data_IF_558610982833
#
_entry.id   IF_558610982833
#
_cell.length_a   1.000
_cell.length_b   1.000
_cell.length_c   1.000
_cell.angle_alpha   90.00
_cell.angle_beta   90.00
_cell.angle_gamma   90.00
#
_symmetry.space_group_name_H-M   'P 1'
#
loop_
_entity.id
_entity.type
_entity.pdbx_description
1 polymer ?
#
# COMPACT_ATOMS: atom_id res chain seq x y z
N UNK A 1 1.47 -3.91 -54.15
CA UNK A 1 -0.14 -3.62 -53.79
C UNK A 1 -1.19 -4.08 -53.84
N UNK A 2 -1.59 -4.60 -52.17
CA UNK A 2 -2.86 -5.50 -52.30
C UNK A 2 -3.46 -5.50 -50.57
N UNK A 3 -4.82 -4.70 -51.12
CA UNK A 3 -5.35 -4.20 -50.05
C UNK A 3 -6.63 -5.39 -50.28
N UNK A 4 -6.64 -5.85 -48.40
CA UNK A 4 -7.80 -6.61 -47.95
C UNK A 4 -9.04 -6.08 -47.76
N UNK A 5 -10.12 -5.72 -48.63
CA UNK A 5 -11.38 -5.62 -47.45
C UNK A 5 -11.63 -6.73 -46.72
N UNK A 6 -12.24 -6.64 -45.73
CA UNK A 6 -13.15 -8.00 -44.94
C UNK A 6 -14.49 -7.28 -45.21
N UNK A 7 -15.38 -8.33 -45.17
CA UNK A 7 -17.09 -8.02 -45.47
C UNK A 7 -17.58 -8.14 -44.18
N UNK A 8 -18.77 -6.84 -43.65
CA UNK A 8 -19.40 -7.39 -42.61
C UNK A 8 -20.75 -7.92 -42.75
N UNK A 9 -20.53 -9.18 -42.22
CA UNK A 9 -21.83 -9.90 -41.70
C UNK A 9 -22.84 -9.62 -40.85
N UNK A 10 -23.99 -8.88 -41.27
CA UNK A 10 -25.02 -8.66 -40.40
C UNK A 10 -25.64 -10.08 -40.67
N UNK A 11 -26.11 -10.57 -39.65
CA UNK A 11 -27.45 -11.80 -39.53
C UNK A 11 -28.05 -11.40 -38.22
N UNK A 12 -29.33 -11.20 -38.33
CA UNK A 12 -30.29 -11.04 -37.61
C UNK A 12 -30.75 -12.48 -36.76
N UNK A 13 -31.11 -12.59 -35.64
CA UNK A 13 -31.85 -13.60 -34.64
C UNK A 13 -32.65 -12.33 -33.87
N UNK A 14 -33.98 -12.73 -34.66
CA UNK A 14 -35.27 -12.28 -33.38
C UNK A 14 -35.57 -13.36 -32.82
N UNK A 15 -35.60 -13.66 -31.78
CA UNK A 15 -36.14 -14.86 -31.04
C UNK A 15 -37.47 -14.29 -29.97
N UNK A 16 -38.56 -13.96 -30.35
CA UNK A 16 -40.04 -14.08 -29.67
C UNK A 16 -39.57 -14.84 -27.67
N UNK A 17 -39.59 -13.93 -26.56
CA UNK A 17 -40.03 -14.58 -25.45
C UNK A 17 -41.39 -14.33 -24.87
N UNK A 18 -41.61 -16.03 -25.40
CA UNK A 18 -43.00 -16.33 -24.97
C UNK A 18 -43.18 -15.58 -23.10
N UNK A 19 -44.64 -14.81 -23.30
CA UNK A 19 -45.10 -15.21 -21.40
C UNK A 19 -45.08 -16.08 -21.00
N UNK A 20 -44.41 -17.04 -19.92
CA UNK A 20 -45.07 -17.46 -19.12
C UNK A 20 -45.90 -16.97 -17.90
N UNK A 21 -47.16 -16.97 -17.95
CA UNK A 21 -47.78 -16.85 -16.70
C UNK A 21 -47.12 -17.29 -15.44
N UNK A 22 -47.49 -16.67 -13.68
CA UNK A 22 -47.20 -17.13 -12.85
C UNK A 22 -47.95 -18.38 -12.32
N UNK A 23 -47.94 -19.23 -11.36
CA UNK A 23 -49.02 -20.64 -11.22
C UNK A 23 -49.41 -20.15 -9.80
N UNK A 24 -50.54 -20.53 -9.74
CA UNK A 24 -51.11 -19.77 -8.51
C UNK A 24 -50.81 -20.32 -7.05
N UNK A 25 -50.86 -19.20 -5.76
CA UNK A 25 -50.62 -19.48 -4.90
C UNK A 25 -51.51 -20.59 -3.91
N UNK A 26 -50.32 -21.58 -3.48
CA UNK A 26 -50.91 -22.38 -2.36
C UNK A 26 -50.63 -21.93 -1.49
N UNK A 27 -50.99 -21.67 -0.11
CA UNK A 27 -51.26 -21.36 1.20
C UNK A 27 -51.43 -22.52 1.84
N UNK A 28 -50.28 -22.77 2.44
CA UNK A 28 -49.98 -23.55 3.93
C UNK A 28 -49.21 -23.05 4.32
N UNK A 29 -49.74 -22.11 5.98
CA UNK A 29 -49.25 -21.86 7.13
C UNK A 29 -49.42 -22.60 7.86
N UNK A 30 -47.65 -23.50 7.97
CA UNK A 30 -46.88 -23.74 9.32
C UNK A 30 -46.17 -22.77 10.00
N UNK A 31 -46.54 -22.59 10.91
CA UNK A 31 -45.91 -21.63 12.33
C UNK A 31 -44.32 -22.49 12.82
N UNK A 32 -43.51 -22.20 11.96
CA UNK A 32 -41.93 -22.04 12.51
C UNK A 32 -41.73 -21.46 13.57
N UNK A 33 -41.83 -22.06 14.87
CA UNK A 33 -41.50 -21.42 16.10
C UNK A 33 -39.79 -20.75 15.75
N UNK A 34 -39.64 -20.05 15.75
CA UNK A 34 -37.92 -19.29 15.72
C UNK A 34 -37.83 -19.30 17.37
N UNK A 35 -36.71 -20.02 17.61
CA UNK A 35 -35.95 -20.25 18.51
C UNK A 35 -35.65 -18.70 19.47
N UNK A 36 -35.93 -18.10 20.77
CA UNK A 36 -35.77 -17.64 21.20
C UNK A 36 -34.28 -17.33 21.52
N UNK A 37 -33.45 -16.71 20.69
CA UNK A 37 -31.67 -16.79 20.86
C UNK A 37 -31.76 -15.57 21.83
N UNK A 38 -31.93 -15.40 22.86
CA UNK A 38 -31.72 -14.81 24.16
C UNK A 38 -30.65 -13.92 23.65
N UNK A 39 -31.08 -12.71 23.36
CA UNK A 39 -30.04 -11.42 23.18
C UNK A 39 -29.19 -11.19 24.46
N UNK A 40 -27.72 -11.89 24.16
CA UNK A 40 -26.71 -11.69 25.03
C UNK A 40 -26.69 -9.91 24.88
N UNK A 41 -26.97 -9.61 26.53
CA UNK A 41 -25.98 -7.97 26.27
C UNK A 41 -25.20 -7.88 25.98
N UNK A 42 -24.86 -6.66 24.84
CA UNK A 42 -23.78 -6.51 24.14
C UNK A 42 -23.08 -5.39 25.39
N UNK A 43 -21.86 -6.50 25.97
CA UNK A 43 -21.28 -5.48 26.83
C UNK A 43 -20.59 -4.28 26.74
N UNK A 44 -20.92 -3.14 26.88
CA UNK A 44 -19.84 -1.55 26.41
C UNK A 44 -18.66 -2.03 25.99
N UNK A 45 -18.08 -1.79 24.94
CA UNK A 45 -17.06 -1.58 24.72
C UNK A 45 -16.15 -0.97 25.48
N UNK A 46 -15.01 -1.44 26.31
CA UNK A 46 -14.51 -0.17 27.59
C UNK A 46 -13.55 0.33 26.61
N UNK A 47 -13.67 1.71 27.25
CA UNK A 47 -12.77 2.83 26.27
C UNK A 47 -11.35 2.90 26.57
N UNK A 48 -10.47 2.55 25.38
CA UNK A 48 -8.81 2.69 25.83
C UNK A 48 -8.80 4.25 25.42
N UNK A 49 -7.65 4.20 27.20
CA UNK A 49 -7.11 5.75 26.58
C UNK A 49 -6.15 5.86 25.83
N UNK A 50 -5.49 5.95 24.79
CA UNK A 50 -4.59 6.31 23.99
C UNK A 50 -4.51 7.76 24.57
N UNK A 51 -3.07 7.77 24.48
CA UNK A 51 -2.49 9.72 25.07
C UNK A 51 -2.15 10.20 23.34
N UNK A 52 -3.58 10.44 22.92
CA UNK A 52 -2.25 11.57 21.50
C UNK A 52 -1.47 12.29 21.42
N UNK A 53 -1.07 12.71 23.20
CA UNK A 53 -0.35 13.45 23.76
C UNK A 53 1.47 12.57 23.99
N UNK A 54 0.82 11.58 23.95
CA UNK A 54 2.29 10.80 24.02
C UNK A 54 3.03 11.02 23.12
N UNK A 55 4.72 11.20 22.97
CA UNK A 55 5.72 11.93 22.44
C UNK A 55 6.54 10.69 21.87
N UNK A 56 6.70 11.24 20.38
CA UNK A 56 7.29 10.32 19.40
C UNK A 56 8.49 10.33 19.94
N UNK A 57 8.98 8.89 19.69
CA UNK A 57 10.54 8.89 20.06
C UNK A 57 11.49 9.84 19.05
N UNK A 58 12.53 9.73 19.71
CA UNK A 58 13.56 11.09 19.26
C UNK A 58 13.97 10.42 17.64
N UNK A 59 13.85 11.64 17.30
CA UNK A 59 14.35 11.87 15.40
C UNK A 59 13.02 11.29 14.95
N UNK A 60 11.90 11.30 15.40
CA UNK A 60 10.58 10.82 14.86
C UNK A 60 10.18 12.00 14.35
N UNK A 61 9.34 12.38 13.29
CA UNK A 61 8.39 13.59 12.82
C UNK A 61 7.24 12.88 12.31
N UNK A 62 5.90 13.49 12.10
CA UNK A 62 4.86 12.53 11.74
C UNK A 62 4.45 13.88 10.70
N UNK A 63 3.54 13.68 9.86
CA UNK A 63 2.93 14.46 8.51
C UNK A 63 1.82 13.93 8.55
N UNK A 64 0.51 14.40 9.00
CA UNK A 64 -0.68 14.14 9.04
C UNK A 64 -1.30 14.88 8.15
N UNK A 65 -2.09 14.23 7.02
CA UNK A 65 -2.75 14.56 5.93
C UNK A 65 -4.43 14.17 5.55
N UNK A 66 -5.28 15.15 6.46
CA UNK A 66 -6.81 14.82 6.09
C UNK A 66 -7.79 15.52 5.15
N UNK A 67 -8.46 15.32 4.94
CA UNK A 67 -9.60 15.76 3.66
C UNK A 67 -10.69 16.78 4.78
N UNK A 68 -10.63 18.13 4.75
CA UNK A 68 -11.86 18.78 5.65
C UNK A 68 -12.88 18.24 5.06
N UNK A 69 -14.41 17.85 5.91
CA UNK A 69 -15.58 17.75 5.91
C UNK A 69 -15.69 18.43 5.28
N UNK A 70 -16.48 18.51 4.40
CA UNK A 70 -17.32 19.33 2.56
C UNK A 70 -16.80 20.03 1.78
N UNK A 71 -15.45 19.42 1.80
CA UNK A 71 -14.22 20.28 1.24
C UNK A 71 -13.78 19.01 0.51
N UNK A 72 -14.38 18.65 -0.82
CA UNK A 72 -13.68 17.09 -1.73
C UNK A 72 -12.50 17.36 -2.07
N UNK A 73 -12.14 19.20 -2.52
CA UNK A 73 -10.79 18.63 -3.43
C UNK A 73 -9.36 19.71 -2.34
N UNK A 74 -10.13 19.67 -1.19
CA UNK A 74 -9.08 20.22 -0.16
C UNK A 74 -8.45 19.30 0.66
N UNK A 75 -7.00 19.05 1.14
CA UNK A 75 -6.41 18.37 2.01
C UNK A 75 -5.28 19.32 3.17
N UNK A 76 -5.60 18.97 3.85
CA UNK A 76 -5.17 19.66 5.25
C UNK A 76 -3.89 18.64 5.68
N UNK A 77 -2.89 19.64 5.34
CA UNK A 77 -1.45 19.24 6.09
C UNK A 77 -1.06 19.91 6.97
N UNK A 78 -0.26 19.04 8.27
CA UNK A 78 0.35 19.28 9.23
C UNK A 78 0.94 18.45 9.75
N UNK A 79 2.15 19.12 10.44
CA UNK A 79 3.33 18.22 10.44
C UNK A 79 4.12 18.96 12.07
N UNK A 80 4.64 17.74 12.84
CA UNK A 80 5.21 17.96 13.70
C UNK A 80 6.36 16.87 14.18
N UNK A 81 7.52 18.03 14.86
CA UNK A 81 8.47 17.08 15.16
C UNK A 81 8.84 17.89 16.47
N UNK A 82 9.74 17.55 17.59
CA UNK A 82 10.34 17.52 18.73
C UNK A 82 11.28 18.52 18.15
N UNK A 83 11.64 19.47 18.81
CA UNK A 83 12.69 20.98 18.54
C UNK A 83 12.55 21.74 17.28
N UNK A 84 11.08 21.45 16.46
CA UNK A 84 10.85 21.68 14.89
C UNK A 84 9.94 22.63 14.99
N UNK A 85 9.68 23.75 14.44
CA UNK A 85 8.38 24.81 14.37
C UNK A 85 7.54 23.84 13.92
N UNK A 86 6.11 23.83 14.42
CA UNK A 86 5.15 23.08 13.70
C UNK A 86 4.80 23.79 12.18
N UNK A 87 4.50 22.44 10.90
CA UNK A 87 4.16 22.90 10.07
C UNK A 87 2.98 23.99 10.15
N UNK A 88 2.29 25.21 9.73
CA UNK A 88 1.28 25.22 9.91
C UNK A 88 0.10 24.81 8.99
N UNK A 89 -1.12 24.61 9.32
CA UNK A 89 -1.99 23.91 8.51
C UNK A 89 -2.22 25.00 7.13
N UNK A 90 -2.06 24.12 5.94
CA UNK A 90 -1.91 24.07 4.67
C UNK A 90 -3.29 23.89 3.92
N UNK A 91 -4.10 25.05 3.60
CA UNK A 91 -5.36 24.19 2.91
C UNK A 91 -4.73 24.04 1.69
N UNK A 92 -5.01 22.73 0.88
CA UNK A 92 -5.57 21.77 0.02
C UNK A 92 -5.39 23.15 -1.06
N UNK A 93 -6.47 24.36 -1.34
CA UNK A 93 -6.45 25.56 -2.38
C UNK A 93 -5.14 25.63 -3.02
N UNK A 94 -4.22 25.55 -2.13
CA UNK A 94 -2.61 25.62 -2.02
C UNK A 94 -1.81 24.90 -2.79
N UNK A 95 -1.99 23.61 -2.19
CA UNK A 95 -1.62 22.47 -2.59
C UNK A 95 -2.73 21.57 -3.21
N UNK A 96 -2.58 22.22 -4.76
CA UNK A 96 -3.13 21.08 -5.35
C UNK A 96 -2.38 20.21 -5.78
N UNK A 97 -3.12 18.78 -5.30
CA UNK A 97 -2.76 17.69 -5.76
C UNK A 97 -1.73 17.60 -6.57
N UNK A 98 -0.68 16.84 -6.75
CA UNK A 98 0.70 16.60 -7.72
C UNK A 98 -0.47 15.79 -8.71
N UNK A 99 -1.38 16.33 -9.73
CA UNK A 99 -2.17 16.14 -10.72
C UNK A 99 -2.08 14.66 -11.87
N UNK A 100 -1.13 13.61 -11.22
CA UNK A 100 -0.09 12.68 -11.38
C UNK A 100 -0.53 11.68 -10.43
N UNK A 101 -1.75 11.06 -10.24
CA UNK A 101 -2.28 9.63 -10.27
C UNK A 101 -1.16 8.76 -10.69
N UNK A 102 -0.09 8.39 -9.69
CA UNK A 102 0.92 7.48 -10.83
C UNK A 102 0.71 6.61 -11.38
N UNK A 103 -0.69 5.90 -11.03
CA UNK A 103 -1.47 5.14 -11.94
C UNK A 103 -1.77 5.89 -13.40
N UNK A 104 -2.08 6.51 -13.63
CA UNK A 104 -2.59 7.12 -14.63
C UNK A 104 -1.75 7.31 -15.64
N UNK A 105 -0.04 7.50 -15.09
CA UNK A 105 1.01 8.30 -16.00
C UNK A 105 1.55 7.06 -16.57
N UNK A 106 1.17 5.66 -16.21
CA UNK A 106 1.74 4.83 -16.41
C UNK A 106 1.12 4.07 -17.62
N UNK A 107 -0.24 4.06 -18.08
CA UNK A 107 -0.79 3.85 -18.77
C UNK A 107 -0.50 4.16 -20.30
N UNK A 108 -0.89 3.02 -21.39
CA UNK A 108 -0.90 3.27 -22.39
C UNK A 108 -1.29 4.72 -23.07
N UNK A 109 -0.67 5.54 -23.40
CA UNK A 109 -0.95 6.75 -23.81
C UNK A 109 -0.50 7.80 -22.71
N UNK A 110 -0.11 7.29 -21.44
CA UNK A 110 0.28 8.12 -20.40
C UNK A 110 1.47 9.24 -21.02
N UNK A 111 2.21 9.88 -19.35
CA UNK A 111 3.26 10.38 -19.67
C UNK A 111 4.86 9.55 -19.39
N UNK A 112 6.02 10.13 -20.00
CA UNK A 112 6.87 8.94 -20.24
C UNK A 112 7.25 9.05 -18.37
N UNK A 113 7.86 8.12 -18.13
CA UNK A 113 8.47 8.21 -17.23
C UNK A 113 9.57 9.31 -16.23
N UNK A 114 9.83 9.80 -17.23
CA UNK A 114 10.96 10.96 -16.69
C UNK A 114 10.13 11.96 -16.59
N UNK A 115 9.19 12.22 -17.24
CA UNK A 115 7.82 13.62 -17.31
C UNK A 115 7.18 13.25 -15.68
N UNK A 116 6.85 12.13 -15.48
CA UNK A 116 6.60 11.96 -13.82
C UNK A 116 7.34 12.66 -13.22
N UNK A 117 8.70 11.94 -13.04
CA UNK A 117 9.62 12.06 -11.96
C UNK A 117 9.79 14.28 -11.69
N UNK A 118 9.61 14.51 -13.07
CA UNK A 118 10.17 15.95 -13.56
C UNK A 118 9.05 16.62 -12.68
N UNK A 119 7.42 15.75 -13.27
CA UNK A 119 6.30 16.60 -12.42
C UNK A 119 6.23 16.84 -11.06
N UNK A 120 6.76 15.48 -10.64
CA UNK A 120 6.74 15.35 -9.10
C UNK A 120 7.98 16.26 -8.61
N UNK A 121 9.23 16.40 -8.89
CA UNK A 121 9.56 17.23 -8.53
C UNK A 121 9.68 19.07 -8.58
N UNK A 122 9.17 19.43 -9.80
CA UNK A 122 8.55 20.47 -9.85
C UNK A 122 7.36 20.92 -8.54
N UNK A 123 6.73 19.89 -8.80
CA UNK A 123 5.52 19.59 -7.49
C UNK A 123 5.72 19.90 -6.17
N UNK A 124 7.14 19.37 -5.83
CA UNK A 124 8.02 19.42 -4.68
C UNK A 124 8.40 20.48 -4.49
N UNK A 125 9.07 21.37 -5.81
CA UNK A 125 9.73 22.63 -4.81
C UNK A 125 8.76 23.87 -5.31
N UNK A 126 7.64 23.81 -6.01
CA UNK A 126 6.47 25.00 -6.40
C UNK A 126 5.65 24.77 -5.18
N UNK A 127 4.50 23.68 -5.33
CA UNK A 127 3.13 23.75 -4.11
C UNK A 127 3.86 23.02 -3.02
N UNK A 128 4.30 21.74 -2.92
CA UNK A 128 5.24 21.22 -2.16
C UNK A 128 6.23 22.15 -1.12
N UNK A 129 6.17 23.54 -0.96
CA UNK A 129 7.50 23.70 -0.78
C UNK A 129 7.34 24.23 0.88
N UNK A 130 6.26 24.21 0.96
CA UNK A 130 6.04 24.63 2.67
C UNK A 130 6.10 23.29 3.38
N UNK A 131 5.89 21.64 2.47
CA UNK A 131 6.00 20.57 3.36
C UNK A 131 7.28 20.32 2.82
N UNK A 132 8.40 20.39 1.59
CA UNK A 132 9.66 20.06 1.86
C UNK A 132 10.49 20.46 2.58
N UNK A 133 10.42 21.89 2.65
CA UNK A 133 10.58 22.93 3.24
C UNK A 133 11.03 22.89 4.91
N UNK A 134 9.54 22.35 5.23
CA UNK A 134 9.78 21.73 6.48
C UNK A 134 10.39 20.22 7.00
N UNK A 135 10.43 19.59 5.82
CA UNK A 135 11.21 18.05 5.97
C UNK A 135 12.47 18.26 6.04
N UNK A 136 12.92 19.30 5.07
CA UNK A 136 14.64 19.63 5.20
C UNK A 136 14.78 20.33 6.71
N UNK A 137 13.81 21.17 7.21
CA UNK A 137 14.36 21.76 8.61
C UNK A 137 14.81 20.39 9.72
N UNK A 138 13.21 19.55 9.48
CA UNK A 138 13.39 18.53 10.11
C UNK A 138 14.40 17.13 10.32
N UNK A 139 14.72 17.43 8.90
CA UNK A 139 15.86 16.30 8.62
C UNK A 139 16.86 16.80 9.18
N UNK A 140 17.33 18.29 8.75
CA UNK A 140 18.57 18.53 9.94
C UNK A 140 18.40 18.31 11.33
N UNK A 141 17.43 18.83 12.07
CA UNK A 141 17.26 18.58 13.33
C UNK A 141 17.15 17.00 14.18
N UNK A 142 17.06 16.07 13.19
CA UNK A 142 17.43 14.78 13.65
C UNK A 142 18.25 14.01 13.61
N UNK A 143 18.68 14.49 12.67
CA UNK A 143 20.39 13.87 12.72
C UNK A 143 20.70 12.78 11.42
N UNK A 144 21.09 11.72 11.72
CA UNK A 144 21.84 10.84 11.00
C UNK A 144 20.80 10.27 9.75
N UNK A 145 19.86 9.73 10.95
CA UNK A 145 19.14 8.75 10.49
C UNK A 145 17.11 9.03 10.92
N UNK A 146 16.58 9.95 10.30
CA UNK A 146 15.39 10.74 10.74
C UNK A 146 14.37 9.65 10.25
N UNK A 147 13.56 9.66 10.98
CA UNK A 147 12.28 8.75 10.86
C UNK A 147 10.99 9.63 10.53
N UNK A 148 10.11 9.09 9.35
CA UNK A 148 9.28 9.81 9.38
C UNK A 148 7.55 8.99 9.09
N UNK A 149 6.80 9.20 10.13
CA UNK A 149 5.98 8.35 10.01
C UNK A 149 4.39 9.46 9.36
N UNK A 150 3.93 9.08 8.20
CA UNK A 150 2.74 9.64 7.22
C UNK A 150 1.59 9.26 7.72
N UNK A 151 0.61 9.87 8.35
CA UNK A 151 -0.69 9.57 8.55
C UNK A 151 -1.53 10.83 7.55
N UNK A 152 -1.88 9.51 6.48
CA UNK A 152 -2.49 9.98 5.50
C UNK A 152 -3.91 9.28 5.33
N UNK A 153 -4.87 10.39 5.60
CA UNK A 153 -6.22 9.64 6.00
C UNK A 153 -7.33 10.03 4.66
N UNK A 154 -6.60 10.22 3.65
CA UNK A 154 -7.18 10.37 1.91
C UNK A 154 -6.78 9.56 0.98
N UNK A 155 -7.88 9.90 0.04
CA UNK A 155 -7.44 8.98 -1.32
C UNK A 155 -6.59 9.53 -2.38
N UNK A 156 -5.70 10.87 -1.81
CA UNK A 156 -5.43 11.85 -3.18
C UNK A 156 -3.99 10.83 -3.41
N UNK A 157 -3.75 10.09 -3.17
CA UNK A 157 -2.76 9.28 -3.33
C UNK A 157 -0.95 9.91 -3.51
N UNK A 158 -0.44 10.77 -2.39
CA UNK A 158 -0.16 11.73 -2.83
C UNK A 158 1.53 10.48 -2.85
N UNK A 159 2.49 10.92 -3.47
CA UNK A 159 3.65 10.02 -3.90
C UNK A 159 4.79 10.51 -2.80
N UNK A 160 4.56 10.90 -1.37
CA UNK A 160 5.21 11.16 -0.39
C UNK A 160 6.72 10.77 -0.51
N UNK A 161 6.90 9.13 -0.61
CA UNK A 161 8.62 8.92 -0.70
C UNK A 161 9.18 9.51 -1.95
N UNK A 162 8.21 9.81 -2.75
CA UNK A 162 9.15 10.07 -4.15
C UNK A 162 9.18 12.14 -3.95
N UNK A 163 8.49 12.67 -2.84
CA UNK A 163 8.73 14.19 -2.99
C UNK A 163 10.50 14.62 -3.10
N UNK A 164 10.75 15.62 -3.12
CA UNK A 164 11.99 16.08 -3.73
C UNK A 164 12.38 16.89 -2.66
N UNK A 165 13.61 16.75 -1.87
CA UNK A 165 14.46 17.52 -0.99
C UNK A 165 15.32 18.11 -1.71
N UNK A 166 15.39 19.52 -1.38
CA UNK A 166 16.68 20.07 -1.50
C UNK A 166 17.72 20.24 -0.56
N UNK A 167 18.93 20.09 -0.70
CA UNK A 167 19.64 19.54 0.24
C UNK A 167 20.35 21.18 0.86
N UNK A 168 20.38 22.21 0.10
CA UNK A 168 20.95 23.36 0.29
C UNK A 168 19.88 24.13 -1.15
N UNK A 169 19.60 25.68 -0.78
CA UNK A 169 19.27 26.27 -1.61
C UNK A 169 20.45 27.08 -2.72
N UNK A 170 21.57 27.06 -2.03
CA UNK A 170 22.64 26.98 -2.99
C UNK A 170 23.29 25.82 -3.87
N UNK A 171 22.35 25.10 -3.59
CA UNK A 171 23.47 23.16 -4.18
C UNK A 171 22.13 22.57 -4.86
N UNK A 172 22.46 22.24 -6.24
CA UNK A 172 21.66 21.59 -7.05
C UNK A 172 21.14 19.82 -6.82
N UNK A 173 22.36 19.37 -5.33
CA UNK A 173 22.20 17.76 -5.15
C UNK A 173 20.52 18.27 -4.24
N UNK A 174 19.93 16.77 -4.18
CA UNK A 174 18.91 16.78 -3.69
C UNK A 174 18.51 15.09 -3.50
N UNK A 175 17.55 15.17 -2.69
CA UNK A 175 17.35 13.60 -2.28
C UNK A 175 15.71 13.49 -2.53
N UNK A 176 15.45 12.30 -3.01
CA UNK A 176 13.70 12.24 -2.38
C UNK A 176 13.57 11.55 -1.10
N UNK A 177 12.51 11.54 -0.54
CA UNK A 177 12.26 11.98 1.02
C UNK A 177 12.40 10.84 1.36
N UNK A 178 11.80 9.41 0.43
CA UNK A 178 12.30 7.40 0.81
C UNK A 178 13.48 7.43 0.50
N UNK A 179 14.40 8.08 0.08
CA UNK A 179 16.00 8.05 0.69
C UNK A 179 16.45 8.95 1.65
N UNK A 180 16.00 10.03 1.94
CA UNK A 180 16.50 10.71 3.38
C UNK A 180 15.79 10.24 4.68
N UNK A 181 14.92 9.41 4.58
CA UNK A 181 13.82 9.42 5.84
C UNK A 181 13.89 8.26 6.06
N UNK A 182 13.41 6.94 6.76
CA UNK A 182 12.73 5.79 7.27
C UNK A 182 11.46 6.09 7.58
N UNK A 183 10.76 5.84 6.50
CA UNK A 183 9.23 5.88 6.09
C UNK A 183 8.64 5.01 6.41
N UNK A 184 7.73 4.81 7.07
CA UNK A 184 6.12 4.49 7.57
C UNK A 184 5.13 5.27 7.03
N UNK A 185 4.12 4.33 6.55
CA UNK A 185 2.42 5.16 6.18
C UNK A 185 1.55 4.58 7.86
N UNK A 186 1.20 5.58 8.28
CA UNK A 186 -0.23 5.03 9.28
C UNK A 186 -1.36 4.95 8.34
N UNK A 187 -2.20 4.29 9.13
CA UNK A 187 -3.99 4.48 8.42
C UNK A 187 -4.80 4.10 9.77
N UNK A 188 -5.66 5.32 9.63
CA UNK A 188 -6.42 4.72 11.44
C UNK A 188 -6.79 3.44 10.60
N UNK A 189 -7.20 2.55 11.52
CA UNK A 189 -7.46 1.09 12.11
C UNK A 189 -9.18 1.67 12.35
N UNK A 190 -10.01 0.88 12.40
CA UNK A 190 -11.07 1.28 12.95
C UNK A 190 -11.48 0.06 13.95
N UNK A 191 -11.90 1.17 15.20
CA UNK A 191 -11.85 0.42 16.26
C UNK A 191 -12.28 -1.27 16.99
N UNK A 192 -11.04 -1.78 17.03
CA UNK A 192 -11.19 -3.51 17.49
C UNK A 192 -9.94 -3.43 18.70
N UNK A 193 -10.44 -4.18 20.08
CA UNK A 193 -9.57 -4.30 20.83
C UNK A 193 -8.13 -4.62 21.35
N UNK A 194 -7.77 -4.87 19.29
CA UNK A 194 -6.47 -5.32 19.35
C UNK A 194 -5.22 -3.83 19.01
N UNK A 195 -6.31 -3.27 19.25
CA UNK A 195 -5.17 -1.83 18.78
C UNK A 195 -4.09 -1.69 19.39
N UNK A 196 -3.73 -1.86 20.49
CA UNK A 196 -2.42 -2.20 21.48
C UNK A 196 -1.10 -2.84 20.43
N UNK A 197 -0.91 -3.70 19.79
CA UNK A 197 -0.26 -4.51 19.56
C UNK A 197 0.36 -3.37 18.31
N UNK A 198 -1.12 -2.79 17.40
CA UNK A 198 -0.33 -1.99 16.27
C UNK A 198 0.24 -0.43 16.56
N UNK A 199 0.56 0.00 17.47
CA UNK A 199 1.39 0.97 17.55
C UNK A 199 2.16 1.56 16.57
N UNK A 200 2.07 2.65 16.03
CA UNK A 200 3.34 3.12 14.83
C UNK A 200 4.90 2.80 15.67
N UNK A 201 4.90 2.53 16.64
CA UNK A 201 6.33 3.05 17.87
C UNK A 201 6.66 1.62 18.51
N UNK A 202 5.51 0.25 17.89
CA UNK A 202 5.79 -0.70 18.50
C UNK A 202 7.24 -1.31 17.69
N UNK A 203 7.74 -2.01 18.84
CA UNK A 203 9.00 -2.89 18.01
C UNK A 203 8.58 -4.31 17.88
N UNK A 204 7.84 -4.83 16.69
CA UNK A 204 7.93 -6.12 16.37
C UNK A 204 8.49 -6.76 15.85
N UNK A 205 8.51 -8.28 15.96
CA UNK A 205 9.42 -9.31 15.36
C UNK A 205 8.90 -10.25 14.72
N UNK A 206 8.78 -10.41 13.29
CA UNK A 206 8.12 -11.25 12.47
C UNK A 206 8.91 -12.54 12.46
N UNK A 207 8.40 -13.66 12.68
CA UNK A 207 9.44 -14.89 12.98
C UNK A 207 8.09 -16.01 12.33
N UNK A 208 8.88 -16.94 11.90
CA UNK A 208 8.17 -18.40 11.22
C UNK A 208 7.86 -18.73 9.47
N UNK A 209 7.23 -19.57 9.31
CA UNK A 209 6.98 -19.64 8.05
C UNK A 209 6.68 -18.67 7.02
N UNK A 210 7.30 -18.55 5.79
CA UNK A 210 7.14 -18.09 4.58
C UNK A 210 5.58 -18.84 3.66
N UNK A 211 4.16 -17.95 4.16
CA UNK A 211 2.96 -18.76 3.32
C UNK A 211 2.87 -17.48 2.16
N UNK A 212 2.42 -18.07 1.42
CA UNK A 212 2.74 -17.53 -0.33
C UNK A 212 1.86 -18.01 -1.40
N UNK A 213 0.96 -17.18 -1.64
CA UNK A 213 0.26 -17.10 -3.15
C UNK A 213 0.50 -16.37 -4.04
N UNK A 214 0.78 -17.41 -5.37
CA UNK A 214 1.09 -16.50 -6.98
C UNK A 214 0.16 -17.29 -7.72
N UNK A 215 -0.52 -15.77 -8.28
CA UNK A 215 -1.49 -16.03 -9.61
C UNK A 215 -0.75 -16.79 -10.35
N UNK A 216 -1.56 -17.42 -11.09
CA UNK A 216 -1.18 -18.21 -12.45
C UNK A 216 -0.29 -17.36 -13.47
N UNK A 217 -0.60 -16.25 -14.22
CA UNK A 217 0.08 -15.51 -14.72
C UNK A 217 1.29 -15.12 -14.36
N UNK A 218 1.44 -15.01 -13.18
CA UNK A 218 3.02 -14.64 -12.14
C UNK A 218 2.95 -15.70 -11.56
N UNK A 219 3.20 -16.99 -12.16
CA UNK A 219 3.52 -18.50 -11.32
C UNK A 219 5.24 -18.93 -11.43
N UNK A 220 5.34 -18.95 -13.05
CA UNK A 220 6.79 -19.25 -12.89
C UNK A 220 7.66 -18.62 -12.49
N UNK A 221 8.09 -17.00 -12.43
CA UNK A 221 9.09 -16.51 -11.85
C UNK A 221 9.18 -15.86 -10.68
N UNK A 222 7.87 -15.61 -10.31
CA UNK A 222 7.47 -15.35 -8.90
C UNK A 222 7.70 -16.43 -7.76
N UNK A 223 7.27 -17.57 -8.47
CA UNK A 223 7.27 -18.92 -7.25
C UNK A 223 9.18 -19.39 -7.48
N UNK A 224 9.61 -19.32 -8.34
CA UNK A 224 10.72 -19.38 -8.27
C UNK A 224 11.72 -18.32 -7.20
N UNK A 225 11.05 -17.31 -7.08
CA UNK A 225 11.67 -15.69 -6.27
C UNK A 225 11.30 -16.46 -4.76
N UNK A 226 10.00 -17.02 -4.27
CA UNK A 226 9.77 -16.84 -2.63
C UNK A 226 10.01 -18.13 -2.33
N UNK A 227 10.55 -19.24 -3.63
CA UNK A 227 11.34 -20.56 -3.15
C UNK A 227 12.72 -20.29 -2.43
N UNK A 228 13.23 -19.53 -2.49
CA UNK A 228 14.48 -18.98 -2.06
C UNK A 228 14.45 -18.52 -0.62
N UNK A 229 13.05 -18.73 -0.16
CA UNK A 229 12.96 -17.74 1.22
C UNK A 229 12.48 -19.17 1.96
N UNK A 230 12.37 -19.89 1.64
CA UNK A 230 11.66 -21.41 2.05
C UNK A 230 9.92 -21.34 2.09
N UNK A 231 9.60 -20.70 0.82
CA UNK A 231 7.83 -20.63 1.12
C UNK A 231 7.21 -21.79 0.84
N UNK A 232 6.14 -21.71 1.69
CA UNK A 232 4.78 -22.80 1.59
C UNK A 232 3.76 -22.05 0.78
N UNK A 233 3.64 -22.71 -0.60
CA UNK A 233 2.83 -21.80 -1.21
C UNK A 233 1.36 -22.65 -1.29
N UNK A 234 0.51 -21.78 -1.48
CA UNK A 234 -0.83 -22.35 -2.01
C UNK A 234 -1.58 -21.92 -2.83
N UNK A 235 -2.85 -23.14 -3.43
CA UNK A 235 -3.24 -23.37 -4.81
C UNK A 235 -3.70 -22.08 -4.94
N UNK A 236 -4.89 -21.08 -4.12
CA UNK A 236 -5.48 -20.10 -4.74
C UNK A 236 -5.37 -19.25 -3.64
N UNK A 237 -5.83 -17.82 -3.99
CA UNK A 237 -6.11 -16.57 -2.47
C UNK A 237 -7.17 -17.12 -1.80
N UNK A 238 -8.20 -17.98 -2.40
CA UNK A 238 -9.36 -18.61 -1.38
C UNK A 238 -8.62 -19.29 -0.05
N UNK A 239 -7.82 -20.22 -0.81
CA UNK A 239 -7.46 -21.19 -0.04
C UNK A 239 -5.93 -20.62 1.14
N UNK A 240 -5.45 -19.26 0.80
CA UNK A 240 -4.77 -18.20 1.44
C UNK A 240 -5.70 -17.94 2.44
N UNK A 241 -6.60 -17.26 2.42
CA UNK A 241 -7.36 -16.62 3.12
C UNK A 241 -8.31 -17.50 4.35
N UNK A 242 -8.45 -18.22 3.51
CA UNK A 242 -8.98 -19.44 4.66
C UNK A 242 -7.71 -20.12 5.31
N UNK A 243 -6.86 -20.25 5.58
CA UNK A 243 -5.51 -20.97 6.01
C UNK A 243 -5.05 -19.55 7.07
N UNK A 244 -5.11 -18.62 6.83
CA UNK A 244 -5.14 -17.26 7.47
C UNK A 244 -6.51 -16.87 8.86
N UNK A 245 -7.67 -17.35 8.78
CA UNK A 245 -8.63 -17.31 9.48
C UNK A 245 -8.57 -19.24 10.04
N UNK A 246 -8.01 -19.75 10.14
CA UNK A 246 -7.29 -20.85 10.48
C UNK A 246 -5.92 -21.11 11.60
N UNK A 247 -6.19 -21.05 12.84
CA UNK A 247 -5.04 -21.14 14.00
C UNK A 247 -3.37 -21.96 12.99
N UNK A 248 -2.53 -21.59 13.04
CA UNK A 248 -1.68 -22.43 12.28
C UNK A 248 -0.12 -22.05 13.34
N UNK A 249 0.97 -22.21 11.98
CA UNK A 249 2.29 -22.37 12.49
C UNK A 249 2.57 -20.83 12.52
N UNK A 250 3.49 -20.22 13.23
CA UNK A 250 3.87 -18.53 13.02
C UNK A 250 4.33 -18.47 12.09
N UNK A 251 4.11 -17.00 11.55
CA UNK A 251 4.55 -16.54 10.23
C UNK A 251 5.44 -15.49 10.01
N UNK A 252 6.68 -15.58 9.25
CA UNK A 252 7.01 -14.40 9.41
C UNK A 252 6.78 -13.86 8.05
N UNK A 253 6.19 -13.74 6.89
CA UNK A 253 5.69 -13.18 5.87
C UNK A 253 4.62 -13.50 5.23
N UNK A 254 3.46 -13.39 4.83
CA UNK A 254 2.63 -13.82 4.20
C UNK A 254 2.67 -12.62 2.65
N UNK A 255 3.16 -13.55 1.37
CA UNK A 255 3.23 -13.09 0.34
C UNK A 255 2.27 -13.33 -0.94
N UNK A 256 1.96 -12.54 -1.13
CA UNK A 256 0.58 -12.54 -2.07
C UNK A 256 1.11 -11.43 -3.61
N UNK A 257 1.39 -12.73 -4.57
CA UNK A 257 2.00 -11.85 -6.40
C UNK A 257 0.46 -12.35 -7.36
N UNK A 258 -0.07 -11.02 -7.13
CA UNK A 258 -1.13 -11.31 -8.00
C UNK A 258 -1.24 -9.77 -8.84
N UNK A 259 -2.61 -10.09 -10.21
CA UNK A 259 -3.32 -9.12 -10.35
C UNK A 259 -3.98 -8.03 -8.95
N UNK A 260 -4.12 -7.01 -9.40
CA UNK A 260 -5.20 -6.14 -9.01
C UNK A 260 -6.21 -5.14 -9.43
N UNK A 261 -7.11 -4.86 -9.24
CA UNK A 261 -8.16 -3.86 -9.88
C UNK A 261 -8.62 -2.82 -9.31
N UNK A 262 -8.27 -1.62 -9.17
CA UNK A 262 -8.60 -0.79 -8.82
C UNK A 262 -10.55 -0.26 -8.81
N UNK A 263 -10.90 0.12 -7.94
CA UNK A 263 -12.27 0.89 -7.50
C UNK A 263 -12.13 1.85 -6.49
N UNK A 264 -13.30 2.67 -6.68
CA UNK A 264 -13.35 3.56 -5.28
C UNK A 264 -14.40 2.92 -4.37
N UNK A 265 -14.51 2.04 -5.22
CA UNK A 265 -15.86 1.22 -4.60
C UNK A 265 -15.39 -0.19 -4.09
N UNK A 266 -15.43 -0.10 -2.47
CA UNK A 266 -14.50 -1.35 -1.87
C UNK A 266 -14.73 -2.89 -2.72
N UNK A 267 -16.43 -3.43 -3.10
CA UNK A 267 -16.31 -4.25 -3.56
C UNK A 267 -16.06 -4.58 -5.09
N UNK A 268 -15.47 -3.86 -5.99
CA UNK A 268 -15.20 -3.84 -6.99
C UNK A 268 -13.27 -3.27 -6.66
N UNK A 269 -12.99 -3.22 -5.91
CA UNK A 269 -11.72 -3.08 -5.77
C UNK A 269 -11.25 -4.49 -5.04
N UNK A 270 -10.70 -4.89 -5.99
CA UNK A 270 -10.03 -6.53 -6.05
C UNK A 270 -8.32 -6.44 -6.06
N UNK A 271 -8.19 -7.80 -5.21
CA UNK A 271 -6.49 -8.24 -5.45
C UNK A 271 -6.78 -9.73 -5.52
N UNK A 272 -6.41 -10.59 -6.64
CA UNK A 272 -6.18 -11.86 -6.74
C UNK A 272 -8.04 -12.37 -6.37
N UNK A 273 -8.57 -11.49 -7.41
CA UNK A 273 -9.94 -11.52 -7.66
C UNK A 273 -10.53 -11.12 -6.15
N UNK A 274 -10.22 -11.12 -4.80
CA UNK A 274 -10.50 -11.15 -3.93
C UNK A 274 -11.12 -9.61 -3.38
N UNK A 275 -12.64 -9.34 -3.50
CA UNK A 275 -12.51 -7.54 -3.04
C UNK A 275 -12.00 -7.06 -2.01
N UNK A 276 -11.99 -5.97 -1.95
CA UNK A 276 -11.76 -5.54 -0.20
C UNK A 276 -12.80 -5.38 0.53
N UNK A 277 -14.11 -5.26 -0.04
CA UNK A 277 -15.58 -5.36 1.14
C UNK A 277 -16.14 -6.71 1.26
N UNK A 278 -15.25 -7.90 0.74
CA UNK A 278 -15.66 -8.80 1.00
C UNK A 278 -14.92 -9.67 2.26
N UNK A 279 -14.01 -9.08 2.51
CA UNK A 279 -12.38 -9.30 3.13
C UNK A 279 -12.23 -8.64 4.54
N UNK A 280 -13.37 -7.26 4.20
CA UNK A 280 -12.84 -6.10 5.41
C UNK A 280 -13.69 -6.66 6.66
N UNK A 281 -14.51 -6.96 6.93
CA UNK A 281 -15.10 -7.46 8.43
C UNK A 281 -14.66 -9.27 8.59
N UNK A 282 -13.23 -9.48 7.93
CA UNK A 282 -12.40 -10.61 8.35
C UNK A 282 -11.78 -10.39 9.44
N UNK A 283 -11.61 -11.77 10.15
CA UNK A 283 -10.46 -11.85 11.17
C UNK A 283 -9.59 -12.85 10.54
N UNK A 284 -8.09 -12.43 10.94
CA UNK A 284 -7.06 -13.48 10.45
C UNK A 284 -6.39 -14.23 11.81
N UNK A 285 -6.83 -15.35 12.55
CA UNK A 285 -6.32 -15.59 13.48
C UNK A 285 -4.60 -15.69 13.83
N UNK A 286 -4.73 -16.04 12.84
CA UNK A 286 -3.09 -16.90 12.63
C UNK A 286 -1.86 -15.82 11.94
N UNK A 287 -2.52 -14.35 11.76
CA UNK A 287 -1.76 -12.90 11.43
C UNK A 287 -2.07 -12.68 12.92
N UNK A 288 -2.92 -12.48 14.00
CA UNK A 288 -2.78 -11.80 14.83
C UNK A 288 -2.06 -12.25 16.20
N UNK A 289 -1.65 -13.80 16.03
CA UNK A 289 -1.19 -14.69 16.55
C UNK A 289 0.87 -14.26 16.37
N UNK A 290 1.05 -14.48 15.33
CA UNK A 290 2.34 -14.20 14.72
C UNK A 290 2.92 -13.14 14.67
N UNK A 291 2.04 -11.72 13.92
CA UNK A 291 2.23 -10.60 13.70
C UNK A 291 3.50 -10.88 12.29
N UNK A 292 2.73 -11.36 11.20
CA UNK A 292 3.50 -11.23 10.20
C UNK A 292 3.85 -10.12 9.55
N UNK A 293 4.67 -9.94 8.57
CA UNK A 293 4.68 -8.66 7.80
C UNK A 293 3.97 -9.43 6.31
N UNK A 294 3.12 -8.00 6.28
CA UNK A 294 1.94 -9.28 4.43
C UNK A 294 2.97 -7.87 3.55
N UNK A 295 2.96 -8.56 2.93
CA UNK A 295 3.72 -8.33 1.01
C UNK A 295 2.67 -8.37 0.36
N UNK A 296 1.34 -7.22 -0.61
CA UNK A 296 0.69 -7.50 -1.47
C UNK A 296 1.30 -6.93 -2.54
N UNK A 297 1.76 -7.91 -3.62
CA UNK A 297 2.81 -7.31 -4.77
C UNK A 297 1.54 -7.10 -5.71
N UNK A 298 0.73 -6.35 -5.65
CA UNK A 298 -0.55 -6.21 -6.69
C UNK A 298 -0.56 -4.95 -6.94
N UNK A 299 -1.15 -4.59 -8.26
CA UNK A 299 -1.53 -2.94 -8.76
C UNK A 299 -2.63 -2.63 -7.49
N UNK A 300 -2.13 -1.17 -7.15
CA UNK A 300 -2.69 -0.32 -6.14
C UNK A 300 -3.20 -1.51 -4.53
N UNK A 301 -2.76 -2.39 -4.56
CA UNK A 301 -3.19 -2.70 -3.19
C UNK A 301 -2.78 -2.12 -2.08
N UNK A 302 -1.65 -0.77 -2.54
CA UNK A 302 -1.41 0.34 -0.87
C UNK A 302 -2.10 1.33 -1.18
N UNK A 303 -3.16 1.25 -1.70
CA UNK A 303 -4.13 2.68 -2.22
C UNK A 303 -5.39 2.75 -1.07
N UNK A 304 -5.49 3.49 -0.05
CA UNK A 304 -6.67 3.96 0.45
C UNK A 304 -7.95 4.51 -0.68
N UNK A 305 -8.84 3.80 0.10
CA UNK A 305 -10.19 4.16 -0.87
C UNK A 305 -11.21 5.00 -0.09
N UNK A 306 -12.15 5.77 -0.44
CA UNK A 306 -12.82 6.58 0.43
C UNK A 306 -14.31 5.92 -0.37
N UNK A 307 -15.43 5.23 0.27
CA UNK A 307 -16.59 4.21 -0.45
C UNK A 307 -17.58 5.20 -0.10
N UNK A 308 -18.03 5.84 -1.15
CA UNK A 308 -18.97 7.06 -1.13
C UNK A 308 -20.36 6.71 -0.65
N UNK A 309 -20.08 5.06 -0.78
CA UNK A 309 -21.50 4.41 -0.85
C UNK A 309 -22.18 3.40 0.53
N UNK A 310 -21.25 3.52 1.20
CA UNK A 310 -20.72 2.60 2.48
C UNK A 310 -20.89 3.44 3.96
N UNK A 311 -19.65 4.30 4.17
CA UNK A 311 -19.03 4.79 5.58
C UNK A 311 -18.63 6.04 5.72
N UNK A 312 -18.35 6.73 4.10
CA UNK A 312 -17.10 7.83 3.98
C UNK A 312 -15.60 7.14 4.96
N UNK A 313 -15.67 5.95 5.74
CA UNK A 313 -14.20 5.64 6.57
C UNK A 313 -13.51 5.52 5.06
N UNK A 314 -12.22 5.92 5.17
CA UNK A 314 -10.99 5.04 4.19
C UNK A 314 -11.15 3.92 4.83
N UNK A 315 -10.89 3.17 3.57
CA UNK A 315 -10.98 1.80 3.78
C UNK A 315 -9.25 1.22 2.62
N UNK A 316 -8.74 0.01 3.24
CA UNK A 316 -7.75 -0.41 2.23
C UNK A 316 -7.20 -1.69 2.74
N UNK A 317 -6.84 -2.73 2.00
CA UNK A 317 -6.30 -3.81 2.38
C UNK A 317 -5.19 -3.70 3.13
N UNK A 318 -4.14 -2.65 3.53
CA UNK A 318 -3.75 -2.58 4.51
C UNK A 318 -3.85 -2.38 5.78
N UNK A 319 -5.30 -1.68 5.96
CA UNK A 319 -6.11 -1.57 6.95
C UNK A 319 -6.72 -2.82 7.66
N UNK A 320 -7.15 -3.89 6.45
CA UNK A 320 -7.43 -5.16 6.76
C UNK A 320 -6.52 -6.29 7.61
N UNK A 321 -5.03 -6.24 6.99
CA UNK A 321 -4.58 -6.84 7.59
C UNK A 321 -3.87 -6.68 8.85
N UNK A 322 -4.05 -5.13 8.94
CA UNK A 322 -3.60 -4.22 10.09
C UNK A 322 -4.29 -4.23 11.21
N UNK A 323 -5.38 -4.15 11.12
CA UNK A 323 -6.80 -4.76 11.92
C UNK A 323 -6.45 -5.97 12.13
N UNK A 324 -6.42 -7.13 11.62
CA UNK A 324 -6.11 -8.72 12.04
C UNK A 324 -4.60 -8.63 12.14
N UNK A 325 -3.70 -8.14 12.87
CA UNK A 325 -2.32 -7.58 14.00
C UNK A 325 -1.60 -8.24 12.87
N UNK A 326 -1.51 -7.84 11.92
CA UNK A 326 -0.45 -8.11 11.15
C UNK A 326 0.86 -6.68 11.42
N UNK A 327 2.22 -7.04 11.77
CA UNK A 327 3.15 -6.20 11.83
C UNK A 327 3.44 -4.92 11.16
N UNK A 328 3.38 -5.14 9.66
CA UNK A 328 3.18 -4.75 8.87
C UNK A 328 2.32 -4.91 7.47
N UNK A 329 2.43 -3.97 6.53
CA UNK A 329 1.83 -4.13 4.97
C UNK A 329 2.83 -3.53 4.13
N UNK A 330 3.04 -3.98 3.03
CA UNK A 330 3.89 -3.57 1.72
C UNK A 330 3.10 -3.75 0.61
N UNK A 331 2.58 -2.91 0.04
CA UNK A 331 1.91 -3.02 -1.47
C UNK A 331 2.04 -1.86 -2.38
N UNK A 332 1.48 -1.65 -3.28
CA UNK A 332 1.58 -0.50 -4.54
C UNK A 332 0.76 1.02 -4.20
N UNK A 333 0.93 1.96 -4.72
CA UNK A 333 -0.02 2.94 -4.74
C UNK A 333 -0.37 3.58 -6.28
N UNK A 334 -0.18 2.60 -7.14
CA UNK A 334 -0.43 2.36 -8.31
C UNK A 334 -0.61 0.86 -9.73
N UNK A 335 -0.56 1.40 -10.66
CA UNK A 335 -0.75 0.17 -11.61
C UNK A 335 1.24 -0.30 -12.01
N UNK A 336 1.54 -1.20 -11.83
CA UNK A 336 2.91 -1.79 -12.08
C UNK A 336 2.94 -3.00 -12.86
N UNK A 337 3.97 -2.30 -13.92
CA UNK A 337 4.23 -3.89 -14.67
C UNK A 337 4.70 -5.02 -14.31
N UNK A 338 4.35 -6.37 -14.87
CA UNK A 338 4.57 -7.53 -14.00
C UNK A 338 5.95 -7.67 -13.84
N UNK A 339 7.02 -7.96 -14.74
CA UNK A 339 8.37 -8.19 -15.23
C UNK A 339 8.67 -7.04 -13.90
N UNK A 340 8.31 -5.47 -13.73
CA UNK A 340 9.41 -4.62 -13.59
C UNK A 340 8.50 -4.62 -11.76
N UNK A 341 7.48 -4.99 -11.63
CA UNK A 341 6.81 -5.37 -9.89
C UNK A 341 8.30 -6.66 -9.33
N UNK A 342 8.14 -7.96 -10.18
CA UNK A 342 8.95 -8.95 -9.32
C UNK A 342 10.25 -8.40 -9.46
N UNK A 343 10.58 -7.25 -10.18
CA UNK A 343 12.48 -7.07 -9.83
C UNK A 343 12.58 -6.16 -8.69
N UNK A 344 11.29 -5.43 -8.26
CA UNK A 344 11.38 -4.53 -7.01
C UNK A 344 10.82 -5.52 -5.86
N UNK A 345 9.80 -6.76 -6.19
CA UNK A 345 9.89 -7.53 -5.38
C UNK A 345 10.70 -7.75 -4.65
N UNK A 346 11.58 -9.04 -6.01
CA UNK A 346 12.73 -9.52 -5.23
C UNK A 346 13.93 -8.52 -5.06
N UNK A 347 14.12 -7.00 -5.25
CA UNK A 347 15.07 -6.35 -4.50
C UNK A 347 14.51 -5.80 -3.40
N UNK A 348 13.46 -5.85 -2.76
CA UNK A 348 12.42 -5.85 -1.13
C UNK A 348 13.01 -6.83 -0.91
N UNK A 349 12.20 -7.86 -1.36
CA UNK A 349 13.10 -9.50 -0.42
C UNK A 349 14.35 -9.86 -0.06
N UNK A 350 14.83 -9.39 -1.01
CA UNK A 350 16.59 -9.57 -0.63
C UNK A 350 17.12 -8.75 0.53
N UNK A 351 16.68 -7.04 0.30
CA UNK A 351 16.89 -6.34 1.10
C UNK A 351 16.52 -6.51 2.56
N UNK A 352 15.31 -7.22 2.72
CA UNK A 352 14.99 -7.81 4.23
C UNK A 352 15.69 -8.70 4.68
N UNK A 353 15.79 -10.14 3.93
CA UNK A 353 16.80 -10.64 4.07
C UNK A 353 17.89 -10.93 4.58
N UNK A 354 19.00 -10.01 3.60
CA UNK A 354 20.56 -9.47 3.88
C UNK A 354 20.58 -9.37 5.57
N UNK A 355 19.60 -8.31 5.95
CA UNK A 355 19.60 -8.19 7.39
C UNK A 355 18.76 -8.31 8.28
N UNK A 356 18.21 -9.91 8.89
CA UNK A 356 17.18 -9.98 9.64
C UNK A 356 16.47 -8.91 11.18
N UNK A 357 17.73 -8.64 11.30
CA UNK A 357 17.28 -7.64 11.92
C UNK A 357 17.18 -5.88 12.15
N UNK A 358 17.54 -5.72 10.77
CA UNK A 358 17.05 -4.51 10.25
C UNK A 358 15.85 -4.30 10.38
N UNK A 359 15.39 -2.81 10.76
CA UNK A 359 13.94 -2.81 10.31
C UNK A 359 13.25 -2.28 9.34
N UNK A 360 12.16 -3.31 8.33
CA UNK A 360 11.52 -2.81 7.30
C UNK A 360 11.59 -1.67 6.69
N UNK A 361 11.24 -1.18 7.36
CA UNK A 361 11.28 0.49 6.72
C UNK A 361 12.34 1.14 6.40
N UNK A 362 13.53 0.60 7.36
CA UNK A 362 15.01 1.48 6.78
C UNK A 362 15.58 0.69 5.91
N UNK A 363 15.08 -1.06 5.56
CA UNK A 363 15.92 -1.52 5.00
C UNK A 363 14.83 -0.90 3.28
N UNK A 364 14.09 -0.93 3.64
CA UNK A 364 12.96 0.30 1.93
C UNK A 364 14.22 1.27 1.36
N UNK A 365 14.40 2.15 2.72
CA UNK A 365 14.80 3.44 2.85
C UNK A 365 16.19 2.52 2.06
N UNK A 366 16.95 1.84 2.40
CA UNK A 366 18.56 1.84 1.79
C UNK A 366 18.33 1.14 0.49
N UNK A 367 17.11 0.33 -0.25
CA UNK A 367 16.85 -0.24 -0.92
C UNK A 367 16.71 0.96 -2.24
N UNK A 368 15.93 1.87 -1.96
CA UNK A 368 15.52 2.97 -2.63
C UNK A 368 16.54 3.88 -3.10
N UNK A 369 17.59 4.19 -1.94
CA UNK A 369 19.10 4.85 -1.93
C UNK A 369 19.44 3.87 -3.17
N UNK A 370 19.84 2.66 -2.71
CA UNK A 370 20.70 1.65 -3.84
C UNK A 370 19.93 1.98 -5.50
N UNK A 371 18.70 1.63 -5.66
CA UNK A 371 18.00 2.36 -7.00
C UNK A 371 18.33 3.67 -7.46
N UNK A 372 18.23 4.70 -6.88
CA UNK A 372 18.60 5.57 -6.60
C UNK A 372 20.15 6.07 -7.27
N UNK A 373 21.50 5.40 -6.62
CA UNK A 373 22.33 5.38 -6.86
C UNK A 373 22.82 4.72 -8.06
N UNK A 374 22.21 3.35 -8.34
CA UNK A 374 22.86 2.89 -9.69
C UNK A 374 22.22 3.74 -10.70
N UNK A 375 20.68 4.61 -10.89
CA UNK A 375 20.17 5.11 -12.02
C UNK A 375 21.19 6.55 -12.23
N UNK A 376 22.07 6.82 -10.99
CA UNK A 376 22.39 8.38 -11.01
C UNK A 376 23.84 8.17 -11.32
N UNK A 377 24.98 7.03 -11.31
CA UNK A 377 25.69 7.02 -12.20
C UNK A 377 25.77 6.41 -13.77
N UNK A 378 24.69 6.20 -14.41
CA UNK A 378 24.51 6.13 -16.04
C UNK A 378 24.59 7.61 -16.30
N UNK A 379 25.36 7.53 -17.28
CA UNK A 379 25.85 9.05 -18.51
C UNK A 379 24.22 9.09 -18.90
N UNK A 380 23.54 9.99 -18.83
CA UNK A 380 22.12 10.83 -19.78
C UNK A 380 22.31 10.57 -21.48
N UNK A 381 22.47 9.59 -22.41
CA UNK A 381 22.20 9.58 -23.07
C UNK A 381 21.08 10.20 -24.04
N UNK A 382 21.07 11.26 -25.09
CA UNK A 382 20.05 12.13 -25.48
C UNK A 382 19.14 11.23 -26.05
N UNK A 383 18.93 9.99 -26.12
CA UNK A 383 17.96 8.87 -26.46
C UNK A 383 17.07 8.90 -25.73
N UNK A 384 15.73 9.37 -25.94
CA UNK A 384 14.27 8.74 -25.16
C UNK A 384 14.10 8.18 -24.89
N UNK A 385 14.46 6.87 -25.60
CA UNK A 385 14.03 5.18 -25.26
C UNK A 385 14.83 4.88 -23.82
N UNK A 386 16.08 5.12 -23.90
CA UNK A 386 17.34 5.00 -22.81
C UNK A 386 16.39 5.56 -21.08
N UNK A 387 15.91 6.82 -21.91
CA UNK A 387 15.66 7.59 -20.70
C UNK A 387 13.97 6.61 -19.69
N UNK A 388 13.69 6.24 -20.82
CA UNK A 388 12.14 5.92 -20.41
C UNK A 388 12.43 4.61 -19.10
N UNK A 389 13.55 3.66 -20.05
CA UNK A 389 13.92 2.42 -19.71
C UNK A 389 14.47 2.55 -18.03
N UNK A 390 15.33 3.69 -17.76
CA UNK A 390 16.17 4.02 -16.67
C UNK A 390 14.91 4.71 -15.65
N UNK A 391 14.23 5.40 -15.89
CA UNK A 391 13.24 6.27 -15.00
C UNK A 391 12.31 5.48 -14.24
N UNK A 392 11.68 4.28 -14.81
CA UNK A 392 10.63 3.78 -14.78
C UNK A 392 10.98 2.23 -13.60
N UNK A 393 12.32 2.27 -13.59
CA UNK A 393 12.46 1.07 -12.07
C UNK A 393 12.48 1.75 -10.89
N UNK A 394 13.02 3.22 -11.62
CA UNK A 394 12.60 4.39 -9.69
C UNK A 394 11.33 4.38 -9.50
N UNK A 395 10.64 4.88 -10.36
CA UNK A 395 9.13 5.36 -10.30
C UNK A 395 8.37 3.89 -9.37
N UNK A 396 8.45 2.86 -9.65
CA UNK A 396 7.98 1.58 -9.59
C UNK A 396 8.85 1.14 -7.85
N UNK A 397 9.79 1.67 -7.76
CA UNK A 397 10.26 1.19 -6.51
C UNK A 397 9.95 2.16 -5.61
N UNK A 398 9.55 3.02 -6.06
CA UNK A 398 9.10 4.26 -5.32
C UNK A 398 7.09 3.98 -4.65
N UNK A 399 6.85 3.19 -5.73
CA UNK A 399 5.24 3.15 -5.48
C UNK A 399 5.07 1.66 -4.65
N UNK A 400 6.11 1.75 -4.20
CA UNK A 400 5.71 0.05 -2.93
C UNK A 400 5.65 1.39 -1.45
N UNK A 401 4.80 0.86 -0.69
CA UNK A 401 4.68 1.65 0.21
C UNK A 401 4.83 0.81 1.50
N UNK A 402 5.22 1.34 2.81
CA UNK A 402 4.91 0.45 3.71
C UNK A 402 4.18 0.48 4.97
N UNK A 403 3.34 0.47 5.36
CA UNK A 403 2.62 0.59 6.39
C UNK A 403 2.70 -0.42 7.81
N UNK A 404 2.52 0.27 8.89
CA UNK A 404 2.95 -0.28 10.21
C UNK A 404 4.14 0.64 11.00
N UNK A 405 4.59 -0.21 11.89
CA UNK A 405 5.99 0.67 12.59
C UNK A 405 7.05 0.76 12.12
N UNK A 406 7.47 1.60 12.15
CA UNK A 406 9.00 2.08 11.64
C UNK A 406 10.29 1.39 12.73
N UNK A 407 10.06 0.24 13.52
CA UNK A 407 10.62 -1.06 14.68
C UNK A 407 10.80 -2.08 14.03
N UNK A 408 9.30 -2.53 13.16
CA UNK A 408 9.03 -3.59 12.91
C UNK A 408 10.10 -4.13 11.81
N UNK A 409 10.79 -5.63 12.41
CA UNK A 409 11.90 -6.53 11.64
C UNK A 409 11.10 -7.60 11.24
N UNK A 410 11.83 -8.93 10.38
CA UNK A 410 11.47 -9.69 10.03
C UNK A 410 12.57 -10.76 9.41
N UNK A 411 12.30 -11.64 9.63
CA UNK A 411 13.28 -12.87 9.44
C UNK A 411 12.87 -13.82 8.51
N UNK A 412 13.35 -13.66 7.29
CA UNK A 412 13.30 -14.32 6.35
C UNK A 412 13.84 -15.99 6.36
N UNK A 413 13.70 -17.20 6.41
CA UNK A 413 14.49 -18.33 6.70
C UNK A 413 14.85 -18.68 5.03
N UNK A 414 15.44 -18.77 3.99
CA UNK A 414 16.13 -18.56 2.97
C UNK A 414 17.36 -20.12 3.40
N UNK A 415 17.47 -20.74 2.08
CA UNK A 415 18.16 -21.66 2.04
C UNK A 415 19.92 -21.12 1.63
N UNK A 416 19.57 -19.60 0.94
CA UNK A 416 20.64 -18.83 0.58
C UNK A 416 21.21 -17.68 0.40
N UNK A 417 20.87 -17.13 1.90
CA UNK A 417 21.05 -15.87 2.48
C UNK A 417 22.57 -15.99 3.11
N UNK A 418 23.87 -16.86 2.52
CA UNK A 418 24.75 -17.21 3.69
C UNK A 418 26.28 -17.63 2.85
N UNK A 419 25.70 -17.89 1.41
CA UNK A 419 26.73 -17.80 0.10
C UNK A 419 26.84 -16.67 -0.25
#
# INVERSE_FOLDING_TARGET
>A
MAERRFPVMSRLLSARRARREPPPDQAHSAEARVPDTGAQAFEPMGAINVDPTASSPAGTVKLRVVRPFGKDEHVEITAKSPGVPKLACIDGAAVREPSTDLSDVIKVGGLAPSEVLARIRNWSLANGAAVTGWLSRARRHCGEEPRLLIHDETDANIPWELLWLPDDPDRRQGAYVGCSFVTARWTPLQVTRREQRNHPYSTLRCRGEVLAYVGEDMAEADLSMIDGYGARTVASARLLFKELADPGRPLSLVYIGAHGRFSTRSFEFTVAEVALGRIFAETFPRIDDAAPLVFLNACHSGRVIIDESDTSLPSSFAEVFLRSGAAGFIGTTGAVREREARQVAKGILNALARQPGKPVATALRDFRRQVVAEHSRQTWSADRGDEESRALPLLYTFMYVYYGSLWTTVELSGRGVGE
#
